data_IF_612765807681
#
_entry.id   IF_612765807681
#
_cell.length_a   1.000
_cell.length_b   1.000
_cell.length_c   1.000
_cell.angle_alpha   90.00
_cell.angle_beta   90.00
_cell.angle_gamma   90.00
#
_symmetry.space_group_name_H-M   'P 1'
#
loop_
_entity.id
_entity.type
_entity.pdbx_description
1 polymer ?
#
# COMPACT_ATOMS: atom_id res chain seq x y z
N UNK A 1 -31.27 -69.11 -23.63
CA UNK A 1 -30.90 -68.52 -23.28
C UNK A 1 -31.21 -67.09 -22.58
N UNK A 2 -30.43 -66.60 -21.47
CA UNK A 2 -30.80 -65.90 -20.44
C UNK A 2 -32.57 -64.76 -20.81
N UNK A 3 -32.09 -65.05 -19.08
CA UNK A 3 -33.54 -63.94 -18.38
C UNK A 3 -32.98 -62.80 -17.69
N UNK A 4 -33.65 -62.18 -17.42
CA UNK A 4 -33.99 -61.28 -16.47
C UNK A 4 -33.63 -59.82 -16.69
N UNK A 5 -34.02 -58.71 -16.84
CA UNK A 5 -33.89 -57.25 -16.36
C UNK A 5 -34.95 -57.37 -15.15
N UNK A 6 -34.11 -56.77 -14.24
CA UNK A 6 -34.55 -56.17 -12.95
C UNK A 6 -35.32 -54.57 -13.40
N UNK A 7 -36.73 -54.24 -12.39
CA UNK A 7 -36.62 -52.59 -12.29
C UNK A 7 -36.59 -52.06 -11.32
N UNK A 8 -36.65 -51.05 -11.17
CA UNK A 8 -36.33 -49.89 -9.92
C UNK A 8 -37.81 -49.73 -9.20
N UNK A 9 -37.54 -49.14 -7.68
CA UNK A 9 -38.75 -48.83 -6.55
C UNK A 9 -38.36 -47.56 -6.21
N UNK A 10 -38.70 -46.49 -5.91
CA UNK A 10 -38.96 -45.58 -5.19
C UNK A 10 -39.90 -44.95 -3.85
N UNK A 11 -39.13 -44.72 -2.96
CA UNK A 11 -39.84 -43.47 -2.14
C UNK A 11 -40.91 -43.95 -1.30
N UNK A 12 -41.17 -43.57 -0.06
CA UNK A 12 -42.32 -43.10 0.96
C UNK A 12 -41.90 -43.68 2.36
N UNK A 13 -41.53 -43.03 3.07
CA UNK A 13 -41.97 -41.67 4.16
C UNK A 13 -43.07 -42.34 5.41
N UNK A 14 -42.10 -41.99 6.36
CA UNK A 14 -43.52 -42.24 7.42
C UNK A 14 -43.07 -41.41 9.05
N UNK A 15 -43.56 -40.53 9.29
CA UNK A 15 -43.01 -39.44 10.55
C UNK A 15 -43.92 -40.90 12.06
N UNK A 16 -43.13 -40.15 12.78
CA UNK A 16 -44.00 -39.82 14.42
C UNK A 16 -42.43 -39.41 15.64
N UNK A 17 -42.75 -38.13 16.07
CA UNK A 17 -43.85 -37.62 16.97
C UNK A 17 -42.88 -37.68 18.62
N UNK A 18 -42.26 -36.68 18.93
CA UNK A 18 -42.37 -35.83 20.19
C UNK A 18 -42.61 -36.71 21.37
N UNK A 19 -42.23 -36.31 22.78
CA UNK A 19 -42.46 -36.01 23.85
C UNK A 19 -42.56 -37.45 25.11
N UNK A 20 -41.51 -37.64 26.05
CA UNK A 20 -42.07 -37.24 27.77
C UNK A 20 -40.66 -37.23 28.36
N UNK A 21 -41.10 -36.38 29.69
CA UNK A 21 -39.78 -35.97 30.10
C UNK A 21 -39.84 -36.80 31.83
N UNK A 22 -38.64 -36.42 32.44
CA UNK A 22 -38.77 -36.74 33.97
C UNK A 22 -38.63 -38.25 34.64
N UNK A 23 -37.50 -38.42 35.59
CA UNK A 23 -37.30 -38.24 37.08
C UNK A 23 -35.97 -38.49 37.45
N UNK A 24 -34.96 -37.80 38.04
CA UNK A 24 -34.03 -37.72 39.47
C UNK A 24 -33.77 -39.14 40.09
N UNK A 25 -32.33 -39.83 40.32
CA UNK A 25 -32.19 -40.43 41.05
C UNK A 25 -30.63 -39.70 41.37
N UNK A 26 -30.00 -39.70 42.70
CA UNK A 26 -28.79 -39.41 43.33
C UNK A 26 -27.75 -40.33 43.54
N UNK A 27 -26.57 -39.09 43.59
CA UNK A 27 -25.22 -39.80 44.23
C UNK A 27 -24.21 -40.81 43.72
N UNK A 28 -23.02 -39.79 43.37
CA UNK A 28 -21.77 -40.15 43.97
C UNK A 28 -20.52 -40.73 43.05
N UNK A 29 -19.62 -39.37 42.85
CA UNK A 29 -18.15 -39.56 43.10
C UNK A 29 -17.30 -39.95 41.98
N UNK A 30 -16.48 -39.36 41.26
CA UNK A 30 -14.83 -39.32 40.96
C UNK A 30 -14.52 -38.16 40.10
N UNK A 31 -13.75 -37.38 40.68
CA UNK A 31 -13.15 -36.15 40.18
C UNK A 31 -12.07 -36.29 38.43
N UNK A 32 -12.40 -35.55 37.76
CA UNK A 32 -11.40 -34.92 36.98
C UNK A 32 -11.99 -33.62 36.83
N UNK A 33 -10.53 -32.85 37.18
CA UNK A 33 -10.59 -31.33 36.54
C UNK A 33 -9.85 -31.42 35.55
N UNK A 34 -10.76 -31.46 34.01
CA UNK A 34 -10.57 -31.29 33.06
C UNK A 34 -10.71 -29.46 33.61
N UNK A 35 -9.34 -28.76 33.53
CA UNK A 35 -8.84 -27.31 32.95
C UNK A 35 -9.14 -26.99 31.92
N UNK A 36 -9.88 -26.70 31.26
CA UNK A 36 -10.67 -25.84 29.93
C UNK A 36 -9.75 -24.83 30.31
N UNK A 37 -8.70 -24.62 29.07
CA UNK A 37 -8.28 -23.22 28.64
C UNK A 37 -9.50 -22.59 28.03
N UNK A 38 -10.60 -22.61 28.40
CA UNK A 38 -11.35 -21.16 28.23
C UNK A 38 -10.57 -19.68 27.94
N UNK A 39 -10.24 -19.47 26.66
CA UNK A 39 -9.79 -17.99 26.21
C UNK A 39 -10.69 -17.40 27.44
N UNK A 40 -10.46 -16.52 28.56
CA UNK A 40 -10.53 -15.72 28.86
C UNK A 40 -10.76 -14.52 27.73
N UNK A 41 -11.79 -14.07 27.66
CA UNK A 41 -12.54 -12.96 26.49
C UNK A 41 -12.31 -11.72 27.76
N UNK A 42 -11.22 -11.34 28.11
CA UNK A 42 -10.72 -10.42 29.06
C UNK A 42 -11.44 -9.22 28.68
N UNK A 43 -12.25 -7.97 29.15
CA UNK A 43 -12.85 -7.03 28.70
C UNK A 43 -11.12 -6.21 27.77
N UNK A 44 -11.32 -5.45 27.41
CA UNK A 44 -9.68 -4.65 26.64
C UNK A 44 -9.32 -4.31 28.04
N UNK A 45 -8.38 -4.15 28.57
CA UNK A 45 -7.37 -3.45 29.62
C UNK A 45 -7.37 -1.93 28.77
N UNK A 46 -7.72 -0.99 29.79
CA UNK A 46 -8.08 0.46 29.40
C UNK A 46 -6.94 1.23 29.48
N UNK A 47 -5.63 0.26 30.01
CA UNK A 47 -4.35 1.15 30.27
C UNK A 47 -3.86 0.65 28.62
N UNK A 48 -4.17 -0.44 28.37
CA UNK A 48 -3.71 -0.66 26.72
C UNK A 48 -4.40 -0.39 25.60
N UNK A 49 -5.34 0.27 26.08
CA UNK A 49 -6.62 1.50 24.94
C UNK A 49 -5.80 2.36 25.21
N UNK A 50 -5.63 2.93 26.41
CA UNK A 50 -4.74 4.30 26.33
C UNK A 50 -3.33 4.10 25.44
N UNK A 51 -2.69 3.13 25.27
CA UNK A 51 -1.55 3.27 25.00
C UNK A 51 -1.67 3.33 23.33
N UNK A 52 -2.64 2.80 23.10
CA UNK A 52 -3.14 1.59 21.68
C UNK A 52 -3.95 2.97 20.62
N UNK A 53 -4.42 4.31 21.43
CA UNK A 53 -5.52 4.91 21.07
C UNK A 53 -4.89 6.59 21.05
N UNK A 54 -3.46 7.16 21.22
CA UNK A 54 -3.48 8.42 21.60
C UNK A 54 -4.06 9.28 20.45
N UNK A 55 -4.48 10.23 20.83
CA UNK A 55 -4.61 11.33 19.80
C UNK A 55 -3.80 12.56 19.53
N UNK A 56 -2.64 12.62 19.93
CA UNK A 56 -1.58 13.61 19.32
C UNK A 56 -1.87 14.52 20.49
N UNK A 57 -3.44 14.67 21.73
CA UNK A 57 -3.13 15.87 22.55
C UNK A 57 -2.22 15.69 23.58
N UNK A 58 -1.44 16.94 24.14
CA UNK A 58 -0.61 16.84 25.41
C UNK A 58 -1.56 15.57 26.98
N UNK A 59 -2.68 15.97 26.83
CA UNK A 59 -3.48 15.25 27.86
C UNK A 59 -3.48 13.80 27.37
N UNK A 60 -3.45 12.90 26.15
CA UNK A 60 -3.46 12.17 25.50
C UNK A 60 -2.26 11.06 25.61
N UNK A 61 -1.48 11.91 25.46
CA UNK A 61 -0.14 11.70 25.48
C UNK A 61 0.95 11.55 26.70
N UNK A 62 0.07 12.04 27.85
CA UNK A 62 0.28 12.14 28.89
C UNK A 62 -0.36 10.71 29.39
N UNK A 63 -1.23 10.38 29.52
CA UNK A 63 -2.26 9.20 29.82
C UNK A 63 -1.69 7.70 29.09
N UNK A 64 -0.92 8.09 27.81
CA UNK A 64 -0.81 7.16 27.35
C UNK A 64 0.39 6.39 27.42
N UNK A 65 1.73 7.40 28.27
CA UNK A 65 2.82 7.26 28.71
C UNK A 65 2.84 7.23 30.90
N UNK A 66 1.65 7.48 31.15
CA UNK A 66 1.62 7.09 32.36
C UNK A 66 0.61 5.28 32.46
N UNK A 67 -0.28 5.38 31.24
CA UNK A 67 -0.14 3.84 31.38
C UNK A 67 1.01 2.77 30.66
N UNK A 68 1.41 3.19 29.79
CA UNK A 68 2.39 2.91 28.93
C UNK A 68 3.53 2.38 30.53
N UNK A 69 3.84 3.55 31.46
CA UNK A 69 5.22 2.99 32.44
C UNK A 69 4.48 2.03 33.63
N UNK A 70 2.98 1.79 33.66
CA UNK A 70 2.05 0.78 34.50
C UNK A 70 2.31 -0.36 33.69
N UNK A 71 2.64 -0.60 32.46
CA UNK A 71 2.44 -2.12 31.53
C UNK A 71 3.73 -2.11 31.54
N UNK A 72 5.00 -1.71 31.74
CA UNK A 72 6.22 -1.80 31.53
C UNK A 72 6.97 -3.18 32.03
N UNK A 73 6.11 -3.28 33.60
CA UNK A 73 6.42 -4.35 34.14
C UNK A 73 5.95 -5.59 34.26
N UNK A 74 5.04 -5.95 33.23
CA UNK A 74 3.83 -6.86 33.03
C UNK A 74 5.09 -7.77 32.83
N UNK A 75 4.54 -9.21 33.65
CA UNK A 75 5.10 -10.30 32.97
C UNK A 75 5.42 -10.68 31.42
N UNK A 76 6.41 -11.04 30.85
CA UNK A 76 7.17 -11.82 29.69
C UNK A 76 5.60 -12.95 28.86
N UNK A 77 4.53 -13.46 30.05
CA UNK A 77 3.85 -13.88 29.47
C UNK A 77 2.73 -13.13 28.98
N UNK A 78 3.08 -11.49 29.15
CA UNK A 78 1.26 -10.79 29.02
C UNK A 78 2.41 -10.19 27.20
N UNK A 79 3.29 -10.71 26.66
CA UNK A 79 3.54 -9.87 26.15
C UNK A 79 2.41 -10.34 24.88
N UNK A 80 1.93 -11.21 24.38
CA UNK A 80 0.25 -11.35 23.04
C UNK A 80 -0.26 -10.63 23.37
N UNK A 81 -0.25 -10.24 24.91
CA UNK A 81 -1.63 -8.47 24.94
C UNK A 81 -0.97 -7.79 24.61
N UNK A 82 0.01 -7.05 24.45
CA UNK A 82 0.59 -6.02 23.71
C UNK A 82 0.29 -5.82 22.29
N UNK A 83 0.97 -7.18 22.11
CA UNK A 83 0.53 -7.52 20.50
C UNK A 83 -0.76 -7.06 20.04
N UNK A 84 -1.40 -7.75 20.37
CA UNK A 84 -3.00 -7.71 20.02
C UNK A 84 -3.61 -6.25 20.19
N UNK A 85 -3.04 -5.39 21.12
CA UNK A 85 -3.57 -4.31 21.28
C UNK A 85 -3.53 -3.76 19.96
N UNK A 86 -2.22 -3.82 19.00
CA UNK A 86 -1.85 -2.88 17.51
C UNK A 86 -3.09 -3.28 16.44
N UNK A 87 -4.08 -4.00 16.60
CA UNK A 87 -4.97 -4.28 15.27
C UNK A 87 -6.27 -3.16 15.31
N UNK A 88 -6.06 -2.40 16.64
CA UNK A 88 -6.98 -1.05 16.91
C UNK A 88 -6.03 0.25 17.51
N UNK A 89 -4.93 0.14 16.84
CA UNK A 89 -3.98 1.07 17.68
C UNK A 89 -4.12 2.42 16.20
N UNK A 90 -3.60 3.51 16.80
CA UNK A 90 -3.45 4.32 16.04
C UNK A 90 -1.92 4.30 15.23
N UNK A 91 -1.32 4.79 14.63
CA UNK A 91 -0.16 4.98 14.05
C UNK A 91 1.07 5.48 14.81
N UNK A 92 0.48 6.39 16.00
CA UNK A 92 0.89 6.82 16.97
C UNK A 92 0.90 5.89 18.20
N UNK A 93 -0.07 5.24 18.17
CA UNK A 93 -0.14 4.26 19.61
C UNK A 93 0.62 3.07 19.30
N UNK A 94 0.55 2.87 17.92
CA UNK A 94 1.42 0.95 17.35
C UNK A 94 2.80 1.53 17.67
N UNK A 95 3.36 2.60 17.97
CA UNK A 95 5.13 3.56 18.18
C UNK A 95 5.56 2.94 19.65
N UNK A 96 4.26 3.45 20.57
CA UNK A 96 4.19 3.15 22.13
C UNK A 96 4.40 1.68 21.96
N UNK A 97 3.60 0.77 21.45
CA UNK A 97 2.96 -0.91 22.12
C UNK A 97 4.53 -1.41 21.51
N UNK A 98 5.12 -0.70 20.11
CA UNK A 98 6.52 -1.67 19.55
C UNK A 98 7.61 -1.43 21.11
N UNK A 99 7.43 -0.24 21.79
CA UNK A 99 8.61 -0.29 22.91
C UNK A 99 7.76 -1.03 24.11
N UNK A 100 6.54 -0.68 24.56
CA UNK A 100 6.05 -1.30 25.39
C UNK A 100 5.89 -3.25 25.44
N UNK A 101 5.98 -3.71 24.29
CA UNK A 101 6.23 -5.20 24.07
C UNK A 101 7.59 -5.70 23.96
N UNK A 102 8.69 -4.74 24.13
CA UNK A 102 10.09 -5.07 24.48
C UNK A 102 10.47 -5.05 25.23
N UNK A 103 10.00 -4.01 26.58
CA UNK A 103 10.02 -3.90 27.82
C UNK A 103 9.22 -5.44 28.83
N UNK A 104 7.63 -5.66 27.99
CA UNK A 104 7.42 -6.45 29.01
C UNK A 104 7.91 -7.95 28.45
N UNK A 105 8.47 -8.52 27.04
CA UNK A 105 9.35 -9.58 26.90
C UNK A 105 10.58 -9.99 27.77
N UNK A 106 11.34 -8.74 27.85
CA UNK A 106 12.26 -8.89 28.67
C UNK A 106 12.00 -9.51 30.33
N UNK A 107 10.71 -8.99 30.95
CA UNK A 107 10.02 -9.40 32.34
C UNK A 107 9.94 -11.00 32.63
N UNK A 108 11.00 -11.90 32.58
CA UNK A 108 11.13 -13.00 32.97
C UNK A 108 11.15 -14.32 32.09
N UNK A 109 11.11 -15.49 31.94
CA UNK A 109 11.07 -16.65 30.84
C UNK A 109 10.65 -15.82 29.29
N UNK A 110 11.77 -15.80 28.58
CA UNK A 110 11.26 -15.33 27.05
C UNK A 110 10.49 -16.48 26.64
N UNK A 111 9.47 -15.91 25.60
CA UNK A 111 8.18 -16.07 25.61
C UNK A 111 8.14 -17.03 24.20
N UNK A 112 9.19 -17.98 23.47
CA UNK A 112 9.50 -17.94 22.58
C UNK A 112 8.42 -18.46 21.29
N UNK A 113 7.65 -19.85 22.26
CA UNK A 113 6.96 -20.38 21.44
C UNK A 113 5.21 -19.56 21.73
N UNK A 114 4.81 -18.80 21.94
CA UNK A 114 3.55 -17.78 22.26
C UNK A 114 4.45 -17.02 20.87
N UNK A 115 5.31 -16.21 20.81
CA UNK A 115 5.79 -15.32 20.06
C UNK A 115 5.96 -16.08 18.87
N UNK A 116 6.36 -17.58 17.94
CA UNK A 116 6.63 -17.68 17.11
C UNK A 116 5.06 -18.31 16.77
N UNK A 117 4.08 -18.80 17.50
CA UNK A 117 2.53 -19.02 17.39
C UNK A 117 2.06 -17.58 16.54
N UNK A 118 2.50 -16.18 17.02
CA UNK A 118 1.57 -15.05 16.81
C UNK A 118 2.00 -14.48 15.50
N UNK A 119 3.76 -14.95 15.74
CA UNK A 119 4.86 -14.42 14.11
C UNK A 119 3.78 -14.94 12.79
N UNK A 120 3.67 -16.49 13.33
CA UNK A 120 3.04 -17.68 12.34
C UNK A 120 1.60 -17.18 11.48
N UNK A 121 1.27 -16.67 12.42
CA UNK A 121 -0.34 -16.26 12.17
C UNK A 121 -0.17 -15.00 10.97
N UNK A 122 -0.27 -15.35 9.92
CA UNK A 122 -0.30 -14.33 8.80
C UNK A 122 -1.70 -13.20 8.92
N UNK A 123 -2.52 -14.25 9.67
CA UNK A 123 -4.00 -12.86 10.08
C UNK A 123 -3.39 -12.21 10.38
N UNK A 124 -2.78 -11.89 11.49
CA UNK A 124 -2.31 -11.24 12.41
C UNK A 124 -2.01 -9.65 11.62
N UNK A 125 -2.16 -8.37 12.90
CA UNK A 125 -1.72 -7.28 12.77
C UNK A 125 -0.20 -7.53 11.98
N UNK A 126 0.12 -6.63 10.64
CA UNK A 126 1.22 -6.98 10.19
C UNK A 126 2.47 -6.02 11.23
N UNK A 127 2.30 -5.23 11.59
CA UNK A 127 3.05 -4.02 12.50
C UNK A 127 3.62 -5.27 14.07
N UNK A 128 2.57 -5.62 14.35
CA UNK A 128 2.45 -6.48 15.77
C UNK A 128 3.68 -7.62 15.39
N UNK A 129 3.16 -8.49 13.92
CA UNK A 129 3.73 -9.58 13.52
C UNK A 129 5.49 -9.42 13.51
N UNK A 130 5.90 -8.00 12.97
CA UNK A 130 7.20 -7.37 13.18
C UNK A 130 7.82 -7.53 14.22
N UNK A 131 6.98 -7.30 15.39
CA UNK A 131 7.80 -6.97 16.38
C UNK A 131 7.53 -8.42 17.09
N UNK A 132 6.70 -9.01 16.94
CA UNK A 132 6.91 -10.28 17.40
C UNK A 132 8.33 -11.24 16.36
N UNK A 133 8.91 -11.02 15.13
CA UNK A 133 9.96 -11.08 14.33
C UNK A 133 10.99 -10.44 14.88
N UNK A 134 11.19 -9.29 15.43
CA UNK A 134 12.14 -8.86 16.15
C UNK A 134 12.68 -8.93 17.49
N UNK A 135 11.67 -9.50 18.39
CA UNK A 135 12.06 -10.12 19.73
C UNK A 135 12.50 -11.54 19.22
N UNK A 136 12.00 -12.46 18.58
CA UNK A 136 12.53 -13.85 18.30
C UNK A 136 14.12 -13.02 17.99
N UNK A 137 14.22 -12.86 16.66
CA UNK A 137 15.93 -12.47 16.18
C UNK A 137 16.35 -11.88 16.57
N UNK A 138 16.16 -11.29 17.37
CA UNK A 138 17.15 -10.63 18.96
C UNK A 138 17.44 -12.00 19.96
N UNK A 139 17.04 -12.55 20.06
CA UNK A 139 17.56 -13.64 21.14
C UNK A 139 18.58 -14.92 19.92
N UNK A 140 17.83 -15.03 19.06
CA UNK A 140 18.58 -16.00 18.54
C UNK A 140 19.09 -16.07 16.88
N UNK A 141 20.03 -15.51 16.58
CA UNK A 141 19.95 -15.13 15.13
C UNK A 141 19.61 -16.08 14.05
N UNK A 142 20.07 -17.36 14.40
CA UNK A 142 20.12 -18.82 13.24
C UNK A 142 18.31 -18.55 12.75
N UNK A 143 17.16 -18.29 14.35
CA UNK A 143 15.87 -18.11 13.68
C UNK A 143 15.51 -17.16 12.90
N UNK A 144 16.15 -16.06 12.78
CA UNK A 144 15.90 -14.70 11.61
C UNK A 144 16.28 -15.72 10.57
N UNK A 145 17.02 -16.47 9.96
CA UNK A 145 17.29 -17.04 8.76
C UNK A 145 15.94 -18.19 8.57
N UNK A 146 15.75 -18.42 9.54
CA UNK A 146 14.54 -19.83 9.42
C UNK A 146 13.53 -19.39 9.23
N UNK A 147 12.68 -17.71 9.31
CA UNK A 147 11.32 -17.17 9.32
C UNK A 147 11.67 -16.54 8.49
N UNK A 148 12.87 -16.31 8.01
CA UNK A 148 12.51 -15.40 6.31
C UNK A 148 12.56 -15.95 5.04
N UNK A 149 12.46 -17.58 5.48
CA UNK A 149 12.86 -18.43 4.45
C UNK A 149 11.72 -18.14 3.58
N UNK A 150 10.60 -18.22 4.10
CA UNK A 150 9.54 -18.07 2.86
C UNK A 150 8.58 -17.13 3.65
N UNK A 151 9.64 -15.67 3.01
CA UNK A 151 8.53 -14.17 3.77
C UNK A 151 8.58 -13.44 2.74
N UNK A 152 8.76 -13.95 1.71
CA UNK A 152 8.97 -13.06 0.10
C UNK A 152 7.35 -12.36 0.23
N UNK A 153 6.61 -13.37 0.24
CA UNK A 153 4.81 -13.04 0.02
C UNK A 153 4.27 -12.49 1.98
N UNK A 154 5.17 -12.08 2.86
CA UNK A 154 4.60 -11.55 3.55
C UNK A 154 3.60 -10.75 4.12
N UNK A 155 2.81 -10.31 4.70
CA UNK A 155 1.75 -9.39 4.61
C UNK A 155 2.38 -8.49 5.57
N UNK A 156 3.69 -8.55 6.51
CA UNK A 156 3.95 -7.54 7.08
C UNK A 156 5.08 -7.05 6.26
N UNK A 157 5.37 -5.67 5.29
CA UNK A 157 6.14 -5.48 4.65
C UNK A 157 7.68 -4.76 5.13
N UNK A 158 7.84 -4.73 6.29
CA UNK A 158 9.25 -4.90 7.25
C UNK A 158 9.73 -6.25 6.94
N UNK A 159 9.03 -7.25 7.20
CA UNK A 159 9.36 -8.78 7.37
C UNK A 159 9.62 -9.19 5.97
N UNK A 160 8.82 -8.76 5.02
CA UNK A 160 9.23 -9.01 3.39
C UNK A 160 10.37 -8.39 3.42
N UNK A 161 10.15 -7.26 3.22
CA UNK A 161 11.62 -6.06 3.06
C UNK A 161 13.14 -6.49 3.22
N UNK A 162 12.58 -7.44 4.37
CA UNK A 162 14.21 -8.17 4.90
C UNK A 162 14.40 -9.69 4.11
N UNK A 163 13.43 -10.41 3.87
CA UNK A 163 13.36 -11.37 2.95
C UNK A 163 14.02 -10.83 1.28
N UNK A 164 13.50 -10.11 0.84
CA UNK A 164 13.43 -9.77 -0.51
C UNK A 164 14.87 -8.79 -0.73
N UNK A 165 15.57 -8.10 0.53
CA UNK A 165 16.93 -7.83 0.65
C UNK A 165 17.70 -9.31 0.64
N UNK A 166 17.68 -10.31 1.56
CA UNK A 166 18.90 -11.23 1.52
C UNK A 166 18.79 -11.97 0.19
N UNK A 167 17.18 -12.11 -0.30
CA UNK A 167 16.85 -12.53 -1.83
C UNK A 167 18.13 -11.82 -3.22
N UNK A 168 18.19 -10.85 -2.73
CA UNK A 168 19.21 -10.02 -3.50
C UNK A 168 20.17 -9.98 -3.45
N UNK A 169 20.88 -9.83 -1.94
CA UNK A 169 22.24 -10.30 -1.55
C UNK A 169 22.62 -11.33 -1.79
N UNK A 170 21.81 -12.72 -2.33
CA UNK A 170 22.35 -13.85 -2.48
C UNK A 170 21.67 -14.34 -3.85
N UNK A 171 21.60 -13.08 -4.14
CA UNK A 171 21.28 -13.16 -6.24
C UNK A 171 22.59 -12.67 -6.30
N UNK A 172 23.27 -11.80 -5.56
CA UNK A 172 24.44 -10.58 -6.51
C UNK A 172 25.36 -11.48 -6.17
N UNK A 173 25.66 -12.20 -5.16
CA UNK A 173 26.76 -12.96 -4.77
C UNK A 173 26.89 -14.59 -5.71
N UNK A 174 25.98 -14.79 -6.64
CA UNK A 174 25.68 -15.99 -7.28
C UNK A 174 25.76 -15.56 -8.88
N UNK A 175 25.61 -14.32 -9.26
CA UNK A 175 25.75 -13.57 -10.67
C UNK A 175 26.84 -14.39 -11.23
N UNK A 176 27.91 -14.29 -10.99
CA UNK A 176 28.91 -15.36 -12.08
C UNK A 176 28.95 -16.78 -11.91
N UNK A 177 28.86 -17.30 -10.35
CA UNK A 177 29.12 -18.66 -10.44
C UNK A 177 28.02 -19.61 -10.70
N UNK A 178 26.88 -19.37 -9.87
CA UNK A 178 25.60 -19.83 -10.74
C UNK A 178 24.35 -18.98 -11.19
N UNK A 179 24.36 -18.78 -12.46
CA UNK A 179 23.79 -17.49 -12.94
C UNK A 179 22.50 -17.81 -13.27
N UNK A 180 21.98 -18.92 -13.38
CA UNK A 180 20.57 -19.67 -13.00
C UNK A 180 20.05 -19.76 -11.57
N UNK A 181 20.92 -19.70 -10.90
CA UNK A 181 20.11 -19.55 -9.53
C UNK A 181 19.94 -18.00 -9.28
N UNK A 182 21.04 -17.26 -9.52
CA UNK A 182 20.98 -15.70 -9.00
C UNK A 182 19.51 -15.27 -9.38
N UNK A 183 19.43 -15.69 -11.46
CA UNK A 183 18.34 -15.41 -11.90
C UNK A 183 16.61 -15.67 -11.13
N UNK A 184 17.01 -16.50 -10.82
CA UNK A 184 15.14 -17.50 -9.89
C UNK A 184 15.39 -16.73 -8.53
N UNK A 185 16.43 -15.76 -7.73
CA UNK A 185 16.46 -15.39 -6.83
C UNK A 185 15.67 -13.40 -7.15
N UNK A 186 16.66 -13.46 -8.50
CA UNK A 186 16.11 -11.94 -8.80
C UNK A 186 14.73 -11.84 -9.05
N UNK A 187 14.17 -12.78 -9.88
CA UNK A 187 12.92 -12.99 -10.40
C UNK A 187 11.77 -12.63 -9.28
N UNK A 188 12.29 -13.43 -8.20
CA UNK A 188 11.74 -13.99 -7.20
C UNK A 188 11.67 -12.63 -6.55
N UNK A 189 12.53 -11.82 -5.88
CA UNK A 189 13.00 -10.49 -5.43
C UNK A 189 12.09 -9.44 -6.46
N UNK A 190 11.84 -9.44 -7.94
CA UNK A 190 11.42 -8.44 -8.19
C UNK A 190 9.73 -9.01 -8.29
N UNK A 191 9.29 -9.80 -8.37
CA UNK A 191 7.98 -9.68 -8.13
C UNK A 191 7.32 -9.66 -6.82
N UNK A 192 7.76 -9.86 -6.15
CA UNK A 192 7.49 -9.88 -4.92
C UNK A 192 7.63 -8.68 -3.81
N UNK A 193 8.95 -7.95 -4.73
CA UNK A 193 9.86 -6.67 -4.22
C UNK A 193 8.10 -5.65 -4.07
N UNK A 194 8.23 -4.72 -3.15
CA UNK A 194 7.45 -3.27 -2.74
C UNK A 194 7.71 -2.10 -2.71
N UNK A 195 8.86 -2.62 -2.66
CA UNK A 195 10.25 -0.50 -2.55
C UNK A 195 10.69 -0.46 -3.56
N UNK A 196 10.73 0.25 -4.06
CA UNK A 196 11.64 1.21 -5.78
C UNK A 196 12.32 1.06 -5.55
N UNK A 197 13.35 1.00 -4.52
CA UNK A 197 14.58 0.26 -4.67
C UNK A 197 15.31 -0.57 -4.84
N UNK A 198 14.10 -1.77 -3.96
CA UNK A 198 14.61 -2.90 -4.16
C UNK A 198 14.02 -3.69 -5.92
N UNK A 199 13.20 -2.97 -6.06
CA UNK A 199 12.57 -3.22 -7.61
C UNK A 199 13.68 -2.68 -8.46
N UNK A 200 14.27 -1.42 -8.34
CA UNK A 200 15.34 -1.43 -9.19
C UNK A 200 16.27 -2.05 -9.31
N UNK A 201 17.12 -2.29 -7.94
CA UNK A 201 17.94 -3.40 -7.66
C UNK A 201 17.81 -4.66 -8.38
N UNK A 202 16.64 -5.36 -8.16
CA UNK A 202 16.10 -6.72 -8.88
C UNK A 202 16.64 -6.44 -9.91
N UNK A 203 16.09 -5.07 -11.08
CA UNK A 203 15.70 -5.04 -12.19
C UNK A 203 17.43 -5.52 -12.59
N UNK A 204 18.01 -4.32 -12.19
CA UNK A 204 19.40 -4.43 -12.23
C UNK A 204 20.36 -6.02 -12.80
N UNK A 205 19.61 -6.25 -11.13
CA UNK A 205 20.59 -7.46 -11.41
C UNK A 205 20.08 -8.79 -12.17
N UNK A 206 18.74 -8.42 -13.30
CA UNK A 206 17.98 -9.43 -13.65
C UNK A 206 18.67 -8.68 -15.42
N UNK A 207 18.72 -7.72 -15.18
CA UNK A 207 19.72 -6.83 -16.96
C UNK A 207 21.56 -7.68 -17.05
N UNK A 208 22.14 -7.81 -16.09
CA UNK A 208 23.29 -8.32 -15.74
C UNK A 208 23.05 -9.60 -16.26
N UNK A 209 21.88 -10.59 -16.24
CA UNK A 209 21.78 -12.02 -16.33
C UNK A 209 20.95 -12.23 -17.43
N UNK A 210 21.27 -10.77 -18.56
CA UNK A 210 20.53 -10.91 -20.06
C UNK A 210 19.11 -11.13 -20.04
N UNK A 211 17.62 -11.07 -18.95
CA UNK A 211 17.13 -10.67 -18.45
C UNK A 211 16.62 -8.92 -18.74
N UNK A 212 15.82 -8.72 -19.58
CA UNK A 212 15.22 -7.40 -19.96
C UNK A 212 14.55 -7.49 -19.04
N UNK A 213 14.18 -6.11 -18.28
CA UNK A 213 13.39 -5.65 -17.30
C UNK A 213 12.68 -4.13 -17.69
N UNK A 214 11.49 -3.91 -18.21
CA UNK A 214 10.44 -2.28 -17.73
C UNK A 214 10.40 -2.39 -16.48
N UNK A 215 11.16 -1.43 -15.82
CA UNK A 215 11.00 -1.28 -14.50
C UNK A 215 10.10 -0.06 -14.26
N UNK A 216 9.67 0.70 -15.22
CA UNK A 216 8.26 1.61 -15.20
C UNK A 216 7.17 0.74 -15.14
N UNK A 217 7.26 -0.09 -16.10
CA UNK A 217 5.87 -1.35 -15.89
C UNK A 217 5.94 -1.86 -14.63
N UNK A 218 6.95 -2.63 -13.93
CA UNK A 218 6.96 -3.34 -13.15
C UNK A 218 6.68 -2.46 -12.15
N UNK A 219 6.97 -1.16 -11.85
CA UNK A 219 6.56 -0.33 -10.57
C UNK A 219 4.99 0.23 -11.08
N UNK A 220 4.14 -0.37 -11.67
CA UNK A 220 3.28 0.21 -12.40
C UNK A 220 2.73 2.00 -12.75
N UNK A 221 4.20 2.16 -13.22
CA UNK A 221 4.05 3.65 -13.76
C UNK A 221 3.27 4.15 -14.83
N UNK A 222 2.62 5.36 -14.74
CA UNK A 222 1.81 5.89 -15.62
C UNK A 222 2.14 7.17 -16.72
N UNK A 223 2.55 6.42 -18.06
CA UNK A 223 3.58 7.41 -18.78
C UNK A 223 2.97 7.84 -19.88
N UNK A 224 1.99 7.87 -20.38
CA UNK A 224 1.01 8.65 -21.48
C UNK A 224 0.14 9.57 -20.60
N UNK A 225 0.03 10.62 -21.24
CA UNK A 225 -0.40 11.90 -20.57
C UNK A 225 -0.82 12.70 -21.70
N UNK A 226 -2.44 13.21 -21.17
CA UNK A 226 -2.82 14.44 -22.33
C UNK A 226 -2.61 15.48 -21.61
N UNK A 227 -1.87 16.24 -22.08
CA UNK A 227 -0.95 17.34 -21.20
C UNK A 227 -1.41 18.89 -21.77
N UNK A 228 -1.91 19.87 -21.30
CA UNK A 228 -2.34 21.21 -21.65
C UNK A 228 -1.82 22.20 -20.26
N UNK A 229 -0.97 23.05 -21.08
CA UNK A 229 -0.60 24.46 -20.43
C UNK A 229 0.46 25.44 -21.54
N UNK A 230 0.96 26.06 -20.90
CA UNK A 230 1.45 26.59 -19.74
C UNK A 230 -0.08 28.20 -19.44
N UNK A 231 -0.48 27.59 -18.29
CA UNK A 231 -1.07 28.46 -17.90
C UNK A 231 -0.51 29.95 -16.75
N UNK A 232 -0.89 30.32 -16.02
CA UNK A 232 -0.50 31.49 -15.36
C UNK A 232 0.16 31.05 -14.12
N UNK A 233 1.17 30.96 -13.46
CA UNK A 233 1.61 31.23 -11.94
C UNK A 233 2.30 32.29 -11.32
N UNK A 234 1.87 33.57 -12.09
CA UNK A 234 2.83 34.69 -11.56
C UNK A 234 3.09 34.90 -10.64
N UNK A 235 4.93 34.75 -9.84
CA UNK A 235 4.75 35.00 -8.04
C UNK A 235 4.28 33.77 -7.31
N UNK A 236 3.96 32.47 -8.10
CA UNK A 236 3.67 31.24 -7.56
C UNK A 236 2.13 31.80 -6.64
N UNK A 237 1.28 32.74 -7.14
CA UNK A 237 0.15 32.94 -6.73
C UNK A 237 -0.79 31.83 -6.90
N UNK A 238 -0.82 31.09 -8.32
CA UNK A 238 -2.05 30.71 -8.69
C UNK A 238 -1.80 28.96 -8.38
N UNK A 239 -1.26 28.76 -7.45
CA UNK A 239 -1.69 27.12 -7.10
C UNK A 239 -3.09 26.95 -6.37
N UNK A 240 -4.10 28.27 -5.97
CA UNK A 240 -5.33 28.08 -5.93
C UNK A 240 -6.39 28.13 -7.08
N UNK A 241 -5.61 29.31 -7.73
CA UNK A 241 -6.64 29.16 -8.94
C UNK A 241 -7.00 28.19 -10.05
N UNK A 242 -8.49 27.62 -9.88
CA UNK A 242 -8.72 27.01 -10.97
C UNK A 242 -9.48 27.04 -11.98
N UNK A 243 -7.70 26.76 -13.24
CA UNK A 243 -7.87 26.70 -14.97
C UNK A 243 -9.39 26.21 -15.11
N UNK A 244 -9.35 26.33 -16.70
CA UNK A 244 -10.59 25.77 -17.60
C UNK A 244 -10.44 24.39 -17.62
N UNK A 245 -9.59 23.79 -17.84
CA UNK A 245 -9.28 21.90 -17.59
C UNK A 245 -9.91 21.53 -16.18
N UNK A 246 -9.31 22.32 -15.16
CA UNK A 246 -9.69 22.04 -13.88
C UNK A 246 -11.14 22.05 -13.55
N UNK A 247 -12.20 23.38 -13.64
CA UNK A 247 -13.26 23.99 -13.50
C UNK A 247 -14.58 22.50 -13.89
N UNK A 248 -13.81 22.27 -15.83
CA UNK A 248 -14.40 21.47 -16.64
C UNK A 248 -14.22 20.05 -16.01
N UNK A 249 -13.68 19.87 -15.43
CA UNK A 249 -13.00 18.11 -14.96
C UNK A 249 -13.86 17.90 -13.80
N UNK A 250 -13.96 19.24 -12.80
CA UNK A 250 -14.78 19.26 -11.41
C UNK A 250 -16.40 19.13 -12.05
N UNK A 251 -16.78 19.69 -13.18
CA UNK A 251 -18.09 19.76 -13.47
C UNK A 251 -18.76 18.69 -14.77
N UNK A 252 -17.54 17.99 -15.50
CA UNK A 252 -18.44 16.94 -16.10
C UNK A 252 -17.98 15.89 -16.17
N UNK A 253 -16.84 15.51 -14.88
CA UNK A 253 -15.87 14.62 -15.23
C UNK A 253 -14.82 14.08 -16.16
N UNK A 254 -14.14 15.48 -17.40
CA UNK A 254 -13.51 15.30 -18.27
C UNK A 254 -13.11 17.01 -18.34
N UNK A 255 -11.57 17.15 -18.52
CA UNK A 255 -11.17 18.28 -18.46
C UNK A 255 -11.47 19.21 -20.04
N UNK A 256 -11.40 18.33 -20.95
CA UNK A 256 -11.66 18.46 -22.63
C UNK A 256 -12.86 18.60 -22.79
N UNK A 257 -13.21 19.81 -23.49
CA UNK A 257 -14.23 20.20 -24.41
C UNK A 257 -15.18 19.29 -25.33
N UNK A 258 -16.09 18.84 -24.87
CA UNK A 258 -16.73 18.19 -26.01
C UNK A 258 -17.12 18.76 -27.35
N UNK A 259 -17.51 20.18 -27.15
CA UNK A 259 -18.14 20.62 -28.26
C UNK A 259 -18.08 20.98 -29.12
N UNK A 260 -16.74 20.87 -29.82
CA UNK A 260 -16.00 20.57 -31.16
C UNK A 260 -16.14 19.38 -32.28
N UNK A 261 -17.17 18.75 -32.08
CA UNK A 261 -17.00 17.28 -32.57
C UNK A 261 -15.96 16.06 -32.76
N UNK A 262 -15.22 16.96 -31.89
CA UNK A 262 -13.94 15.75 -32.01
C UNK A 262 -12.64 16.66 -31.79
N UNK A 263 -12.30 17.47 -31.75
CA UNK A 263 -11.24 18.58 -31.65
C UNK A 263 -10.91 19.33 -30.36
N UNK A 264 -10.09 19.23 -29.06
CA UNK A 264 -10.07 20.01 -28.12
C UNK A 264 -10.15 21.36 -28.67
N UNK A 265 -10.96 22.22 -27.46
CA UNK A 265 -10.60 23.77 -28.28
C UNK A 265 -9.51 23.99 -27.62
N UNK A 266 -8.99 25.18 -28.33
CA UNK A 266 -7.60 26.24 -27.77
C UNK A 266 -7.93 26.59 -26.46
N UNK A 267 -7.32 26.54 -25.46
CA UNK A 267 -7.68 27.54 -24.31
C UNK A 267 -6.69 28.46 -24.04
N UNK A 268 -7.33 29.76 -23.72
CA UNK A 268 -6.10 30.75 -23.01
C UNK A 268 -5.53 30.17 -22.09
N UNK A 269 -4.62 30.10 -22.40
CA UNK A 269 -2.81 30.00 -21.71
C UNK A 269 -2.04 31.29 -21.31
N UNK A 270 -0.78 31.32 -20.51
CA UNK A 270 -0.23 32.11 -20.07
C UNK A 270 0.37 33.19 -21.14
N UNK A 271 0.88 32.78 -22.67
CA UNK A 271 1.11 33.49 -23.74
C UNK A 271 0.72 33.45 -24.97
N UNK A 272 -0.35 32.65 -24.69
CA UNK A 272 -1.43 32.80 -25.88
C UNK A 272 -2.46 31.64 -25.67
N UNK A 273 -2.74 30.87 -26.62
CA UNK A 273 -4.10 29.92 -26.77
C UNK A 273 -2.94 28.46 -26.38
N UNK A 274 -3.16 27.62 -26.29
CA UNK A 274 -2.79 26.30 -25.86
C UNK A 274 -3.71 25.15 -25.64
N UNK A 275 -3.34 24.03 -26.36
CA UNK A 275 -3.98 23.06 -26.70
C UNK A 275 -3.41 21.51 -25.91
N UNK A 276 -4.92 20.46 -25.81
CA UNK A 276 -4.02 19.49 -25.55
C UNK A 276 -3.20 18.96 -26.57
N UNK A 277 -2.24 18.00 -25.92
CA UNK A 277 -1.17 17.57 -26.53
C UNK A 277 -0.82 15.91 -25.86
N UNK A 278 -0.03 15.23 -26.63
CA UNK A 278 -0.28 13.96 -25.90
C UNK A 278 1.01 13.85 -25.59
N UNK A 279 1.88 13.64 -24.41
CA UNK A 279 2.81 13.47 -23.80
C UNK A 279 3.40 12.25 -23.53
N UNK A 280 4.55 11.29 -23.95
CA UNK A 280 4.79 10.26 -22.98
C UNK A 280 6.06 10.45 -22.81
N UNK A 281 6.39 9.22 -21.57
CA UNK A 281 7.84 9.46 -21.18
C UNK A 281 8.21 7.07 -21.56
N UNK A 282 9.46 7.48 -21.79
CA UNK A 282 10.63 6.18 -21.91
C UNK A 282 11.44 6.17 -20.56
N UNK A 283 10.96 7.15 -19.41
CA UNK A 283 11.98 6.77 -18.37
C UNK A 283 12.17 5.78 -17.70
N UNK A 284 13.06 4.89 -17.12
CA UNK A 284 12.66 4.11 -16.32
C UNK A 284 11.97 3.31 -15.49
N UNK A 285 12.12 4.90 -14.50
CA UNK A 285 10.94 5.20 -13.31
C UNK A 285 10.10 5.53 -13.78
N UNK A 286 9.74 6.14 -14.98
CA UNK A 286 8.18 6.83 -15.57
C UNK A 286 8.05 8.31 -15.38
N UNK A 287 9.37 9.08 -15.49
CA UNK A 287 9.67 10.74 -14.93
C UNK A 287 9.05 10.83 -15.82
N UNK A 288 8.05 11.93 -16.16
CA UNK A 288 7.03 12.76 -17.31
C UNK A 288 7.79 13.96 -17.12
N UNK A 289 8.24 14.83 -17.94
CA UNK A 289 9.23 15.87 -18.32
C UNK A 289 8.35 16.53 -18.88
N UNK A 290 7.89 17.88 -18.30
CA UNK A 290 6.79 19.22 -19.20
C UNK A 290 7.81 20.28 -19.62
N UNK A 291 8.92 20.17 -19.74
CA UNK A 291 10.16 21.04 -20.07
C UNK A 291 9.94 21.71 -21.74
N UNK A 292 10.32 20.20 -22.11
CA UNK A 292 10.39 19.96 -23.32
C UNK A 292 8.88 20.39 -24.34
N UNK A 293 7.59 19.43 -23.77
CA UNK A 293 6.76 19.94 -24.30
C UNK A 293 5.99 21.56 -24.15
N UNK A 294 6.49 21.88 -23.00
CA UNK A 294 5.82 23.44 -22.76
C UNK A 294 7.12 24.37 -22.70
N UNK A 295 8.02 24.34 -23.62
CA UNK A 295 8.91 25.20 -23.67
C UNK A 295 9.76 25.56 -22.60
N UNK A 296 9.63 24.99 -21.39
CA UNK A 296 10.40 25.51 -20.00
C UNK A 296 9.94 26.54 -19.49
N UNK A 297 8.41 26.60 -19.54
CA UNK A 297 8.28 27.80 -18.56
C UNK A 297 8.02 28.29 -17.88
N UNK A 298 8.29 29.48 -16.78
CA UNK A 298 8.61 29.49 -15.76
C UNK A 298 7.05 30.24 -14.98
N UNK A 299 6.95 30.36 -13.90
CA UNK A 299 5.50 31.18 -13.31
C UNK A 299 4.31 29.98 -13.80
N UNK A 300 4.58 28.73 -14.23
CA UNK A 300 3.64 27.94 -15.22
C UNK A 300 3.02 27.05 -14.34
N UNK A 301 1.77 26.60 -15.06
CA UNK A 301 0.51 25.54 -14.46
C UNK A 301 0.50 24.89 -15.60
N UNK A 302 0.61 23.47 -15.51
CA UNK A 302 -0.03 22.16 -16.63
C UNK A 302 -0.71 21.38 -15.76
N UNK A 303 -1.39 20.94 -16.74
CA UNK A 303 -2.46 19.83 -16.22
C UNK A 303 -2.25 18.79 -17.17
N UNK A 304 -2.21 17.19 -16.51
CA UNK A 304 -1.77 16.61 -17.09
C UNK A 304 -2.90 15.22 -16.72
N UNK A 305 -3.77 14.71 -17.98
CA UNK A 305 -4.92 14.28 -17.67
C UNK A 305 -4.79 12.81 -18.44
N UNK A 306 -5.18 11.64 -17.56
CA UNK A 306 -5.60 10.53 -17.88
C UNK A 306 -6.92 9.65 -17.83
N UNK A 307 -7.47 9.02 -18.67
CA UNK A 307 -8.42 8.12 -18.37
C UNK A 307 -8.30 6.79 -18.49
N UNK A 308 -8.75 5.80 -18.41
CA UNK A 308 -8.21 4.62 -17.66
C UNK A 308 -9.30 3.24 -17.05
N UNK A 309 -8.78 2.01 -17.30
CA UNK A 309 -9.58 0.87 -16.86
C UNK A 309 -8.54 0.28 -16.02
N UNK A 310 -9.14 -0.58 -14.81
CA UNK A 310 -8.12 -1.22 -14.19
C UNK A 310 -8.05 -2.63 -14.35
N UNK A 311 -7.36 -3.72 -14.40
CA UNK A 311 -6.80 -4.69 -14.79
C UNK A 311 -6.78 -5.81 -14.04
N UNK A 312 -7.65 -7.20 -13.62
CA UNK A 312 -7.28 -8.42 -12.87
C UNK A 312 -7.54 -7.75 -11.48
N UNK A 313 -8.66 -6.90 -10.75
CA UNK A 313 -8.84 -6.34 -9.71
C UNK A 313 -10.67 -6.51 -9.28
N UNK A 314 -10.95 -6.96 -8.20
CA UNK A 314 -12.05 -7.04 -7.97
C UNK A 314 -12.83 -5.31 -7.41
N UNK A 315 -13.49 -4.80 -8.23
CA UNK A 315 -14.32 -3.34 -8.11
C UNK A 315 -14.95 -3.08 -7.20
N UNK A 316 -15.85 -2.00 -6.52
CA UNK A 316 -14.62 -0.88 -6.43
C UNK A 316 -13.43 -1.55 -5.44
N UNK A 317 -12.22 -0.88 -5.62
CA UNK A 317 -10.83 -0.88 -4.88
C UNK A 317 -10.15 0.25 -4.27
N UNK A 318 -10.32 -0.15 -2.75
CA UNK A 318 -9.20 1.07 -2.06
C UNK A 318 -8.06 0.92 -2.68
N UNK A 319 -7.42 1.98 -2.75
CA UNK A 319 -5.94 2.58 -3.32
C UNK A 319 -5.17 3.51 -2.79
N UNK A 320 -4.02 3.64 -3.20
CA UNK A 320 -3.36 4.61 -3.29
C UNK A 320 -2.68 5.67 -4.55
N UNK A 321 -2.99 6.87 -5.10
CA UNK A 321 -2.42 7.72 -5.62
C UNK A 321 -1.24 8.12 -5.23
N UNK A 322 -0.06 7.73 -5.77
CA UNK A 322 1.12 8.17 -5.34
C UNK A 322 2.30 8.94 -6.50
N UNK A 323 2.88 10.47 -5.82
CA UNK A 323 3.42 11.33 -7.00
C UNK A 323 4.52 11.38 -6.27
N UNK A 324 5.57 11.05 -7.47
CA UNK A 324 6.99 11.75 -7.27
C UNK A 324 6.53 13.51 -8.18
N UNK A 325 6.97 14.32 -7.14
CA UNK A 325 6.85 16.04 -8.08
C UNK A 325 8.30 16.62 -7.44
N UNK A 326 8.82 17.20 -8.04
CA UNK A 326 10.04 18.07 -7.10
C UNK A 326 9.04 19.43 -7.26
N UNK A 327 7.88 19.85 -8.14
CA UNK A 327 7.11 21.42 -8.00
C UNK A 327 5.65 21.31 -7.08
N UNK A 328 5.22 22.20 -7.15
CA UNK A 328 3.83 22.44 -6.34
C UNK A 328 2.87 21.52 -7.20
N UNK A 329 2.39 20.71 -6.37
CA UNK A 329 1.08 19.77 -7.19
C UNK A 329 -0.72 19.42 -6.55
N UNK A 330 -1.08 19.05 -7.19
CA UNK A 330 -2.33 18.62 -7.19
C UNK A 330 -2.75 17.67 -7.62
N UNK A 331 -3.65 16.23 -7.01
CA UNK A 331 -4.14 15.53 -7.84
C UNK A 331 -5.54 14.98 -7.24
N UNK A 332 -6.22 14.87 -8.86
CA UNK A 332 -7.78 14.09 -8.15
C UNK A 332 -8.10 13.07 -9.20
N UNK A 333 -8.54 11.94 -8.59
CA UNK A 333 -9.35 10.67 -8.95
C UNK A 333 -10.09 10.50 -9.05
N UNK A 334 -10.86 10.59 -10.13
CA UNK A 334 -12.50 10.45 -10.09
C UNK A 334 -12.99 11.35 -9.57
N UNK A 335 -12.48 12.75 -10.03
CA UNK A 335 -13.46 14.06 -9.34
C UNK A 335 -12.81 14.68 -8.09
N UNK A 336 -12.30 13.53 -6.99
CA UNK A 336 -11.87 13.45 -5.90
C UNK A 336 -10.38 14.22 -6.05
N UNK A 337 -10.24 15.05 -4.77
CA UNK A 337 -8.46 15.42 -4.73
C UNK A 337 -8.36 15.17 -3.61
N UNK A 338 -7.12 14.32 -4.06
CA UNK A 338 -6.21 12.92 -3.26
C UNK A 338 -4.85 13.93 -2.35
N UNK A 339 -4.55 14.75 -3.32
CA UNK A 339 -3.48 14.89 -3.01
C UNK A 339 -3.45 16.67 -3.21
N UNK A 340 -2.42 17.39 -2.59
CA UNK A 340 -2.60 19.12 -2.54
C UNK A 340 -1.79 19.99 -1.82
N UNK A 341 -0.33 20.12 -2.49
CA UNK A 341 1.14 20.49 -2.17
C UNK A 341 1.51 21.48 -2.52
N UNK A 342 1.42 22.52 -1.80
CA UNK A 342 2.19 24.16 -2.17
C UNK A 342 3.04 24.29 -1.84
N UNK A 343 4.61 22.91 -2.62
CA UNK A 343 5.51 22.89 -2.15
C UNK A 343 6.63 23.16 -3.79
N UNK A 344 7.52 23.60 -3.59
CA UNK A 344 8.52 23.94 -4.45
C UNK A 344 9.94 23.57 -3.83
N UNK A 345 10.69 22.58 -4.81
CA UNK A 345 12.09 22.49 -4.82
C UNK A 345 12.80 21.64 -3.70
N UNK A 346 11.60 21.04 -3.10
CA UNK A 346 12.05 20.12 -1.72
C UNK A 346 12.68 18.54 -2.27
N UNK A 347 13.67 18.79 -3.11
CA UNK A 347 13.83 17.21 -3.75
C UNK A 347 12.70 16.48 -4.53
N UNK A 348 12.94 15.18 -5.01
CA UNK A 348 12.03 14.50 -5.84
C UNK A 348 11.91 13.00 -5.06
N UNK A 349 11.34 11.95 -5.16
CA UNK A 349 11.58 10.96 -4.73
C UNK A 349 10.37 10.10 -5.41
N UNK A 350 10.45 8.77 -5.46
CA UNK A 350 8.90 7.97 -5.78
C UNK A 350 8.55 7.72 -4.66
N UNK A 351 6.71 8.04 -4.68
CA UNK A 351 6.32 7.97 -3.60
C UNK A 351 6.52 9.20 -2.84
N UNK A 352 6.75 9.99 -3.01
CA UNK A 352 6.85 11.43 -2.49
C UNK A 352 5.60 11.69 -1.62
N UNK A 353 4.43 12.00 -2.52
CA UNK A 353 3.19 12.09 -1.81
C UNK A 353 2.15 11.02 -2.05
N UNK A 354 1.49 10.47 -0.89
CA UNK A 354 0.64 9.34 -1.02
C UNK A 354 -1.06 9.82 -0.78
N UNK A 355 -2.10 10.01 -1.44
CA UNK A 355 -3.14 9.76 -1.27
C UNK A 355 -4.22 8.63 -1.45
N UNK A 356 -4.98 8.62 -0.47
CA UNK A 356 -6.00 7.26 -0.56
C UNK A 356 -6.96 7.60 -1.61
N UNK A 357 -7.36 6.92 -2.29
CA UNK A 357 -8.39 7.01 -3.78
C UNK A 357 -9.48 5.46 -3.63
N UNK A 358 -10.27 5.89 -4.16
CA UNK A 358 -11.27 4.35 -4.93
C UNK A 358 -11.61 4.13 -5.96
N UNK A 359 -10.56 3.73 -6.70
CA UNK A 359 -11.02 3.07 -8.39
C UNK A 359 -12.50 2.13 -8.60
N UNK A 360 -13.40 2.60 -9.54
CA UNK A 360 -14.09 2.22 -9.52
C UNK A 360 -14.32 1.36 -10.77
N UNK A 361 -15.68 0.01 -10.98
CA UNK A 361 -15.80 -0.78 -11.76
C UNK A 361 -16.01 0.24 -13.13
N UNK A 362 -15.25 -0.17 -14.39
CA UNK A 362 -15.24 0.71 -15.87
C UNK A 362 -14.37 1.66 -15.70
N UNK A 363 -14.50 2.71 -16.40
CA UNK A 363 -13.44 3.84 -16.53
C UNK A 363 -13.24 4.65 -15.39
N UNK A 364 -12.14 4.65 -15.35
CA UNK A 364 -11.46 5.78 -14.14
C UNK A 364 -10.61 6.99 -14.41
N UNK A 365 -10.65 8.11 -13.92
CA UNK A 365 -9.96 9.62 -14.61
C UNK A 365 -9.12 9.88 -12.85
N UNK A 366 -8.09 10.11 -13.78
CA UNK A 366 -6.79 10.93 -12.87
C UNK A 366 -6.19 12.27 -14.04
N UNK A 367 -6.44 13.61 -12.91
CA UNK A 367 -6.05 14.65 -13.28
C UNK A 367 -5.10 15.58 -12.02
N UNK A 368 -4.23 15.77 -12.81
CA UNK A 368 -2.99 16.41 -12.07
C UNK A 368 -2.48 17.33 -12.56
N UNK A 369 -2.41 18.46 -11.82
CA UNK A 369 -2.09 20.26 -11.89
C UNK A 369 -0.66 20.22 -11.11
N UNK A 370 0.49 20.53 -12.04
CA UNK A 370 1.77 20.46 -11.65
C UNK A 370 2.05 22.21 -11.95
N UNK A 371 2.91 23.00 -11.27
CA UNK A 371 2.88 23.86 -11.06
C UNK A 371 4.70 24.91 -10.46
N UNK A 372 5.29 25.69 -11.58
CA UNK A 372 6.55 25.66 -11.85
C UNK A 372 6.64 27.28 -11.40
N UNK A 373 7.75 27.66 -10.59
CA UNK A 373 8.07 28.98 -10.45
C UNK A 373 8.90 29.67 -10.86
N UNK A 374 9.35 30.92 -10.72
CA UNK A 374 10.53 31.55 -11.60
C UNK A 374 11.78 31.42 -11.43
N UNK A 375 11.77 30.72 -10.63
CA UNK A 375 13.29 30.15 -10.26
C UNK A 375 14.10 29.72 -11.34
N UNK A 376 15.38 30.35 -11.22
CA UNK A 376 16.45 30.44 -12.46
C UNK A 376 17.19 29.47 -12.30
N UNK A 377 17.54 29.03 -11.17
CA UNK A 377 19.04 28.23 -10.34
C UNK A 377 19.22 26.75 -11.19
N UNK A 378 20.10 26.59 -12.14
CA UNK A 378 19.99 25.35 -12.46
C UNK A 378 19.48 24.22 -11.77
N UNK A 379 19.50 24.08 -10.31
CA UNK A 379 18.84 22.89 -9.72
C UNK A 379 17.28 22.92 -9.52
N UNK A 380 16.77 24.14 -9.96
CA UNK A 380 15.67 24.70 -10.22
C UNK A 380 14.66 24.44 -11.39
N UNK A 381 15.20 24.11 -12.22
CA UNK A 381 14.98 24.06 -13.43
C UNK A 381 13.90 22.68 -14.14
N UNK A 382 14.06 21.71 -13.11
CA UNK A 382 13.10 20.76 -13.48
C UNK A 382 11.29 21.05 -13.37
N UNK A 383 10.64 20.82 -14.50
CA UNK A 383 9.17 20.64 -14.03
C UNK A 383 8.66 19.25 -14.45
N UNK A 384 8.64 18.08 -13.74
CA UNK A 384 8.74 17.10 -14.16
C UNK A 384 8.11 16.13 -12.86
N UNK A 385 7.02 15.54 -13.21
CA UNK A 385 6.25 14.27 -12.24
C UNK A 385 6.35 12.80 -13.03
N UNK A 386 6.27 11.41 -11.63
CA UNK A 386 5.53 10.70 -12.04
C UNK A 386 4.78 10.24 -11.13
N UNK A 387 3.61 9.56 -11.76
CA UNK A 387 2.56 8.99 -11.12
C UNK A 387 2.33 7.69 -11.28
N UNK A 388 1.84 6.47 -10.17
CA UNK A 388 1.16 5.62 -10.19
C UNK A 388 0.10 5.60 -8.85
N UNK A 389 -0.58 4.40 -9.86
CA UNK A 389 -1.66 3.58 -8.50
C UNK A 389 -1.38 2.42 -8.34
N UNK A 390 -0.90 2.13 -6.54
CA UNK A 390 -1.16 0.79 -6.15
C UNK A 390 -2.05 0.55 -4.91
N UNK A 391 -2.28 -0.93 -4.49
CA UNK A 391 -2.53 -1.24 -3.28
C UNK A 391 -1.84 -0.37 -1.72
N UNK A 392 -2.40 -0.61 -0.51
CA UNK A 392 -1.84 0.05 0.44
C UNK A 392 -0.06 -0.67 0.51
N UNK A 393 -0.39 -1.31 0.50
CA UNK A 393 1.12 -2.09 0.95
C UNK A 393 2.28 -1.89 -0.49
N UNK A 394 1.67 -0.88 -1.43
CA UNK A 394 2.49 -0.48 -2.76
C UNK A 394 2.87 -1.30 -3.58
N UNK A 395 1.88 -2.39 -4.16
CA UNK A 395 1.67 -3.32 -5.49
C UNK A 395 1.05 -2.77 -6.22
N UNK A 396 1.77 -2.57 -7.31
CA UNK A 396 1.17 -1.57 -8.52
C UNK A 396 -0.22 -2.03 -8.94
N UNK A 397 -1.51 -1.23 -8.89
CA UNK A 397 -2.77 -1.61 -9.39
C UNK A 397 -2.71 -1.84 -11.04
N UNK A 398 -2.49 -2.57 -12.23
CA UNK A 398 -2.59 -3.23 -13.80
C UNK A 398 -3.23 -2.06 -14.34
N UNK A 399 -3.10 -1.21 -15.30
CA UNK A 399 -4.39 0.13 -15.30
C UNK A 399 -3.87 -0.24 -17.13
N UNK A 400 -5.20 0.23 -18.22
CA UNK A 400 -5.17 0.03 -19.27
C UNK A 400 -5.63 1.69 -19.44
N UNK A 401 -4.97 2.58 -20.70
CA UNK A 401 -5.20 3.49 -20.61
C UNK A 401 -6.79 3.81 -21.74
N UNK A 402 -7.40 4.23 -21.88
CA UNK A 402 -8.59 4.47 -22.44
C UNK A 402 -7.99 6.08 -23.57
N UNK A 403 -8.26 5.41 -24.82
CA UNK A 403 -8.34 6.44 -25.88
C UNK A 403 -9.20 7.97 -25.48
N UNK A 404 -8.18 8.81 -25.61
CA UNK A 404 -9.21 10.36 -25.35
C UNK A 404 -9.01 11.02 -27.30
N UNK A 405 -9.64 10.52 -28.09
CA UNK A 405 -9.87 11.37 -29.80
C UNK A 405 -9.72 12.52 -29.14
N UNK A 406 -8.59 13.39 -29.90
CA UNK A 406 -8.02 14.48 -29.42
C UNK A 406 -8.06 15.28 -30.98
#
# INVERSE_FOLDING_TARGET
MRHASRPPLAIGDTRRSQLRMLAFGALLAGGLHAAGLVAEDRAPNPELQAVAAPDGTAASDRAAAQSAANLQSLPSEQVIQVLNAFGQATPRGKNWLRALAADVADNGPFPREALQRFFDDRSGDPDARYVAFQLLAQQDPALRTELLAEAQTDPSLPVRYLRIRDLLDEAAGLVDERPEEAKALATTAIENGRSPAQLERAAKLLEQLDVPVDLAETLGMMRSWLVIGPFDNTDSEDFDTAYVPENRYLELGTPIDPQNGGEPAAEKGKRGPVQWQKVSSDDSQGMVDLNAPLSNEKDAVAYAYQKLTVQGEQLPLKAEARLGSITANKVWVNGQLVISNNVYHSGTRIDQYVGECQLLPGENTVLIKVLQNAQTEPWAQDWQFQFRLTHPDGRPIKTTPVEVEL
#
